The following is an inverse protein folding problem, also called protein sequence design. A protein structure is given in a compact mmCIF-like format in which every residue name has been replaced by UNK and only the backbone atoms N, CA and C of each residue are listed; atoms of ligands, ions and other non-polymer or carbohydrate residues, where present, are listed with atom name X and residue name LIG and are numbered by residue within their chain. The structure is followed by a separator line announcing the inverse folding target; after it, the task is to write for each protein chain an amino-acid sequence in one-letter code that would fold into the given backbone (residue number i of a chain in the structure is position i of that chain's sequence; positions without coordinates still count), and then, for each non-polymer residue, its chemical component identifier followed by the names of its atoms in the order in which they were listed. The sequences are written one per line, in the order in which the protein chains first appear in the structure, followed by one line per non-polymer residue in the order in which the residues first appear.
data_IF_109079649791
#
_entry.id   IF_109079649791
#
_cell.length_a   1.000
_cell.length_b   1.000
_cell.length_c   1.000
_cell.angle_alpha   90.00
_cell.angle_beta   90.00
_cell.angle_gamma   90.00
#
_symmetry.space_group_name_H-M   'P 1'
#
loop_
_entity.id
_entity.type
_entity.pdbx_description
1 polymer ?
#
# COMPACT_ATOMS: atom_id res chain seq x y z
N UNK A 1 -5.25 -4.81 7.04
CA UNK A 1 -3.93 -4.44 7.82
C UNK A 1 -2.98 -3.47 8.04
N UNK A 2 -4.03 -2.04 7.24
CA UNK A 2 -3.68 -0.48 7.61
C UNK A 2 -3.47 -0.07 8.79
N UNK A 3 -4.55 -1.05 9.82
CA UNK A 3 -4.94 -0.23 11.10
C UNK A 3 -3.74 -0.98 12.45
N UNK A 4 -2.52 -1.68 11.91
CA UNK A 4 -2.02 -2.40 12.58
C UNK A 4 -0.04 -1.77 12.46
N UNK A 5 -0.12 -1.04 13.58
CA UNK A 5 0.83 -0.11 13.80
C UNK A 5 2.70 -1.03 13.26
N UNK A 6 2.58 -2.13 13.70
CA UNK A 6 4.03 -2.36 13.80
C UNK A 6 3.78 -2.92 12.30
N UNK A 7 2.95 -3.57 11.26
CA UNK A 7 2.98 -3.70 9.94
C UNK A 7 3.39 -1.93 9.31
N UNK A 8 2.64 -1.44 9.49
CA UNK A 8 2.71 -0.17 8.64
C UNK A 8 4.03 0.45 9.25
N UNK A 9 4.76 0.42 10.17
CA UNK A 9 6.40 0.98 10.91
C UNK A 9 7.06 0.39 9.89
N UNK A 10 6.65 -1.05 9.75
CA UNK A 10 7.54 -2.14 8.81
C UNK A 10 7.70 -1.58 7.40
N UNK A 11 6.53 -1.39 6.87
CA UNK A 11 6.18 -0.97 5.58
C UNK A 11 6.98 0.66 5.32
N UNK A 12 6.64 1.32 6.33
CA UNK A 12 7.94 2.53 6.06
C UNK A 12 9.39 2.07 6.07
N UNK A 13 9.54 1.51 6.81
CA UNK A 13 11.15 0.77 6.66
C UNK A 13 11.65 0.15 5.84
N UNK A 14 10.43 -0.63 5.07
CA UNK A 14 10.67 -1.27 3.86
C UNK A 14 11.00 -0.52 2.95
N UNK A 15 9.94 0.74 2.23
CA UNK A 15 10.13 0.91 1.62
C UNK A 15 11.30 2.45 1.68
N UNK A 16 11.73 2.98 2.79
CA UNK A 16 12.51 3.88 3.09
C UNK A 16 11.83 5.14 2.80
N UNK A 17 10.17 5.18 3.16
CA UNK A 17 9.72 6.29 2.65
C UNK A 17 8.89 6.66 3.23
N UNK A 18 8.51 8.45 3.74
CA UNK A 18 7.00 7.94 4.56
C UNK A 18 5.97 7.74 4.47
N UNK A 19 4.85 6.72 4.84
CA UNK A 19 3.41 6.15 4.78
C UNK A 19 2.56 7.12 5.46
N UNK A 20 1.66 7.51 4.75
CA UNK A 20 0.82 8.34 4.93
C UNK A 20 -1.09 7.55 5.18
N UNK A 21 -1.29 7.83 6.22
CA UNK A 21 -2.37 6.11 6.39
C UNK A 21 -3.98 7.41 6.25
N UNK A 22 -4.46 6.54 5.58
CA UNK A 22 -5.74 7.16 4.77
C UNK A 22 -6.76 7.75 6.42
N UNK A 23 -7.66 8.70 6.18
CA UNK A 23 -8.51 8.72 7.91
C UNK A 23 -9.18 8.08 7.61
N UNK A 24 -10.07 7.19 6.55
CA UNK A 24 -10.68 6.58 6.27
C UNK A 24 -10.29 5.08 6.19
N UNK A 25 -10.86 4.08 6.73
CA UNK A 25 -10.05 3.13 6.55
C UNK A 25 -10.36 1.81 5.20
N UNK A 26 -11.96 2.20 5.07
CA UNK A 26 -12.68 1.60 3.82
C UNK A 26 -12.62 2.38 2.67
N UNK A 27 -11.52 2.94 2.07
CA UNK A 27 -11.11 3.57 1.04
C UNK A 27 -11.20 3.40 -0.05
N UNK A 28 -11.45 1.91 -0.59
CA UNK A 28 -12.55 1.70 -1.66
C UNK A 28 -13.92 1.81 -1.84
N UNK A 29 -14.84 1.74 -0.24
CA UNK A 29 -15.98 2.48 -0.59
C UNK A 29 -16.08 3.47 -0.70
N UNK A 30 -15.46 4.69 -0.14
CA UNK A 30 -15.17 5.83 0.11
C UNK A 30 -14.97 6.26 -1.15
N UNK A 31 -14.30 6.03 -2.24
CA UNK A 31 -13.57 6.14 -3.63
C UNK A 31 -14.68 6.05 -4.59
N UNK A 32 -15.46 4.49 -4.17
CA UNK A 32 -16.75 4.37 -5.08
C UNK A 32 -17.71 5.57 -4.70
N UNK A 33 -18.13 5.59 -3.60
CA UNK A 33 -19.42 6.90 -3.10
C UNK A 33 -19.07 8.43 -3.77
N UNK A 34 -17.27 8.68 -3.99
CA UNK A 34 -17.04 10.00 -4.53
C UNK A 34 -17.02 9.76 -5.83
N UNK A 35 -17.29 8.73 -6.38
CA UNK A 35 -17.00 8.32 -7.96
C UNK A 35 -18.65 8.81 -8.51
N UNK A 36 -19.80 8.72 -7.34
CA UNK A 36 -21.37 8.32 -7.79
C UNK A 36 -21.54 10.32 -7.53
N UNK A 37 -20.40 10.81 -6.76
CA UNK A 37 -21.01 12.30 -6.42
C UNK A 37 -20.44 13.27 -7.33
N UNK A 38 -19.19 12.86 -8.18
CA UNK A 38 -18.67 13.13 -9.22
C UNK A 38 -19.65 12.95 -10.60
N UNK A 39 -20.44 11.89 -10.88
CA UNK A 39 -21.21 11.26 -11.67
C UNK A 39 -22.12 12.48 -11.57
N UNK A 40 -22.67 12.71 -10.47
CA UNK A 40 -24.25 13.61 -10.27
C UNK A 40 -23.85 14.90 -10.03
N UNK A 41 -22.69 15.20 -10.20
CA UNK A 41 -22.08 16.43 -10.49
C UNK A 41 -22.00 17.37 -8.95
N UNK A 42 -21.94 17.10 -7.92
CA UNK A 42 -21.95 17.38 -6.51
C UNK A 42 -20.44 17.71 -6.32
N UNK A 43 -19.26 17.13 -7.29
CA UNK A 43 -18.11 17.66 -7.11
C UNK A 43 -17.63 17.96 -8.63
N UNK A 44 -16.75 18.57 -9.27
CA UNK A 44 -16.68 19.16 -10.40
C UNK A 44 -15.78 18.01 -11.04
N UNK A 45 -14.58 17.63 -10.48
CA UNK A 45 -13.84 16.49 -10.93
C UNK A 45 -13.08 15.70 -9.45
N UNK A 46 -12.60 14.00 -10.32
CA UNK A 46 -11.71 13.32 -9.21
C UNK A 46 -10.95 14.63 -8.55
N UNK A 47 -10.07 15.76 -9.25
CA UNK A 47 -8.55 16.35 -9.15
C UNK A 47 -9.47 17.33 -7.80
N UNK A 48 -10.59 17.86 -7.92
CA UNK A 48 -11.31 18.24 -6.14
C UNK A 48 -11.26 17.65 -5.26
N UNK A 49 -11.70 15.97 -5.64
CA UNK A 49 -11.80 15.26 -4.53
C UNK A 49 -10.56 15.22 -3.63
N UNK A 50 -9.39 15.21 -4.39
CA UNK A 50 -8.02 14.88 -4.39
C UNK A 50 -7.54 16.41 -3.62
N UNK A 51 -7.71 17.11 -3.84
CA UNK A 51 -7.33 18.50 -2.73
C UNK A 51 -7.65 18.41 -1.13
N UNK A 52 -9.35 17.72 -1.25
CA UNK A 52 -9.61 17.68 0.32
C UNK A 52 -8.50 16.32 0.85
N UNK A 53 -7.23 15.46 0.36
CA UNK A 53 -6.72 14.69 0.93
C UNK A 53 -6.07 15.26 2.59
N UNK A 54 -6.78 14.97 3.51
CA UNK A 54 -5.39 14.67 5.13
C UNK A 54 -5.32 13.28 5.31
N UNK A 55 -4.22 13.34 5.37
CA UNK A 55 -3.90 12.00 6.40
C UNK A 55 -3.97 12.10 7.28
N UNK A 56 -4.59 10.89 8.34
CA UNK A 56 -4.86 10.72 9.90
C UNK A 56 -3.65 11.26 10.41
N UNK A 57 -2.47 10.02 10.25
CA UNK A 57 -1.18 9.77 10.44
C UNK A 57 -0.13 9.71 9.73
N UNK A 58 1.14 10.44 9.52
CA UNK A 58 2.14 9.84 8.66
C UNK A 58 3.29 9.50 9.33
N UNK A 59 3.87 7.99 9.18
CA UNK A 59 4.73 7.46 9.76
C UNK A 59 5.65 7.02 9.13
N UNK A 60 6.94 8.01 9.49
CA UNK A 60 8.59 8.12 8.84
C UNK A 60 9.16 6.64 9.25
N UNK A 61 10.04 6.62 7.82
CA UNK A 61 10.89 5.45 8.42
C UNK A 61 11.75 5.62 9.69
N UNK A 62 11.78 4.34 10.45
CA UNK A 62 12.66 4.40 11.94
C UNK A 62 13.92 3.48 11.84
N UNK A 63 13.94 2.50 10.99
CA UNK A 63 15.36 1.68 10.48
C UNK A 63 15.25 1.26 8.99
N UNK A 64 16.39 1.09 8.94
CA UNK A 64 17.23 0.48 7.36
C UNK A 64 16.83 -1.13 7.39
N UNK A 65 16.23 -1.95 6.46
CA UNK A 65 15.89 -3.39 6.64
C UNK A 65 17.16 -4.22 5.95
N UNK A 66 17.56 -4.90 6.39
CA UNK A 66 18.16 -6.07 5.26
C UNK A 66 17.62 -6.42 4.37
N UNK A 67 17.77 -6.10 3.36
CA UNK A 67 17.28 -6.23 1.94
C UNK A 67 17.77 -7.70 1.32
N UNK A 68 18.95 -7.72 1.41
CA UNK A 68 19.79 -8.89 1.41
C UNK A 68 19.38 -10.38 1.44
N UNK A 69 19.49 -9.94 2.93
CA UNK A 69 18.65 -11.72 3.49
C UNK A 69 17.22 -11.63 3.20
N UNK A 70 16.65 -10.82 2.97
CA UNK A 70 14.91 -10.72 2.10
C UNK A 70 15.41 -11.66 0.67
N UNK A 71 16.35 -10.88 0.00
CA UNK A 71 16.54 -11.58 -1.43
C UNK A 71 16.91 -13.00 -1.14
N UNK A 72 17.79 -13.28 -0.34
CA UNK A 72 18.40 -14.51 -0.25
C UNK A 72 16.81 -15.49 0.09
N UNK A 73 16.35 -15.39 1.07
CA UNK A 73 15.16 -15.76 1.30
C UNK A 73 14.30 -15.86 0.59
N UNK A 74 13.62 -15.21 -0.43
CA UNK A 74 13.15 -15.52 -1.45
C UNK A 74 13.51 -16.14 -2.92
N UNK A 75 15.27 -16.52 -2.88
CA UNK A 75 15.89 -17.39 -3.61
C UNK A 75 15.60 -18.47 -3.18
N UNK A 76 15.57 -18.80 -2.03
CA UNK A 76 15.10 -20.37 -0.93
C UNK A 76 13.62 -20.56 -0.83
N UNK A 77 12.83 -19.70 -1.44
CA UNK A 77 11.40 -20.34 -1.25
C UNK A 77 10.87 -20.32 -2.79
N UNK A 78 11.82 -20.52 -4.03
CA UNK A 78 11.58 -20.65 -5.54
C UNK A 78 11.57 -22.06 -5.47
N UNK A 79 11.10 -22.31 -6.70
CA UNK A 79 11.56 -23.90 -7.14
C UNK A 79 10.91 -25.09 -6.13
N UNK A 80 9.57 -24.69 -5.64
CA UNK A 80 9.42 -25.17 -4.32
C UNK A 80 8.72 -26.79 -5.15
N UNK A 81 7.83 -26.36 -5.97
CA UNK A 81 7.45 -27.83 -7.22
C UNK A 81 7.94 -27.55 -8.13
N UNK A 82 8.58 -28.84 -8.09
CA UNK A 82 9.38 -29.00 -9.67
C UNK A 82 8.66 -29.42 -10.62
N UNK A 83 7.59 -29.90 -10.62
CA UNK A 83 7.02 -30.26 -12.43
C UNK A 83 6.66 -29.11 -12.39
N UNK A 84 6.08 -27.67 -11.80
CA UNK A 84 5.69 -26.35 -12.06
C UNK A 84 6.45 -25.39 -12.45
N UNK A 85 7.89 -25.60 -11.55
CA UNK A 85 8.81 -24.54 -11.92
C UNK A 85 9.94 -25.17 -13.24
N UNK A 86 9.96 -26.08 -13.66
CA UNK A 86 10.41 -26.77 -14.93
C UNK A 86 9.97 -26.10 -16.32
N UNK A 87 8.87 -25.32 -16.62
CA UNK A 87 7.98 -25.03 -17.65
C UNK A 87 8.58 -24.03 -17.90
N UNK A 88 9.03 -23.54 -19.37
CA UNK A 88 9.40 -22.54 -19.92
C UNK A 88 7.84 -22.00 -20.99
N UNK A 89 7.85 -20.55 -20.58
CA UNK A 89 6.88 -20.43 -21.30
C UNK A 89 7.32 -19.16 -22.95
#
# INVERSE_FOLDING_TARGET
MSANKTFIQALANAAQRPVELSPVREATTLGAGLLGHVAIGSFASISEIGQTWRPRETVEPSAALDRERWREAIKRSKAWESGLSSLEF
#
